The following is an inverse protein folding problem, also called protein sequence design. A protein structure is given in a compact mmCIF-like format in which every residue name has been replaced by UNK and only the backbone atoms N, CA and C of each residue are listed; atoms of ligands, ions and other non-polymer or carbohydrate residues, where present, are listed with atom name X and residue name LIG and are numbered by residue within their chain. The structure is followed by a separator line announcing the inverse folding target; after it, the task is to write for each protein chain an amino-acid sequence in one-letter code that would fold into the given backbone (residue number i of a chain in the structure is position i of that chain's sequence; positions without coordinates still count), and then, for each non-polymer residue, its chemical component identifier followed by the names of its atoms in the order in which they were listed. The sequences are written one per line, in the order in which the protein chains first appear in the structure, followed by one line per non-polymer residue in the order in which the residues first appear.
data_IF_115680839578
#
_entry.id   IF_115680839578
#
_cell.length_a   1.000
_cell.length_b   1.000
_cell.length_c   1.000
_cell.angle_alpha   90.00
_cell.angle_beta   90.00
_cell.angle_gamma   90.00
#
_symmetry.space_group_name_H-M   'P 1'
#
loop_
_entity.id
_entity.type
_entity.pdbx_description
1 polymer ?
#
# COMPACT_ATOMS: atom_id res chain seq x y z
N UNK A 1 -5.35 -7.58 14.45
CA UNK A 1 -5.28 -6.56 14.24
C UNK A 1 -6.28 -5.64 14.86
N UNK A 2 -6.20 -3.73 15.50
CA UNK A 2 -7.00 -2.77 15.80
C UNK A 2 -7.12 -2.16 14.82
N UNK A 3 -8.62 -1.58 14.80
CA UNK A 3 -9.34 -0.89 14.03
C UNK A 3 -8.23 -0.05 13.38
N UNK A 4 -7.52 0.82 14.28
CA UNK A 4 -6.63 1.96 13.82
C UNK A 4 -5.62 1.42 12.35
N UNK A 5 -5.42 -0.05 12.91
CA UNK A 5 -4.12 -0.43 11.70
C UNK A 5 -5.09 -0.35 10.27
N UNK A 6 -6.27 -1.28 10.73
CA UNK A 6 -6.60 -1.44 9.49
C UNK A 6 -7.43 0.19 8.54
N UNK A 7 -7.34 0.69 9.43
CA UNK A 7 -8.13 1.75 8.72
C UNK A 7 -6.69 2.72 8.34
N UNK A 8 -5.32 2.35 8.38
CA UNK A 8 -4.09 2.96 7.82
C UNK A 8 -4.15 2.26 6.55
N UNK A 9 -4.06 0.93 6.66
CA UNK A 9 -3.84 0.07 5.52
C UNK A 9 -5.14 0.45 4.57
N UNK A 10 -5.87 0.79 4.60
CA UNK A 10 -7.02 0.82 3.85
C UNK A 10 -6.64 2.35 2.98
N UNK A 11 -6.33 3.20 3.82
CA UNK A 11 -6.03 4.56 3.48
C UNK A 11 -4.42 4.72 2.50
N UNK A 12 -3.48 3.41 2.60
CA UNK A 12 -2.54 3.33 2.14
C UNK A 12 -2.98 2.33 0.91
N UNK A 13 -3.61 1.47 0.71
CA UNK A 13 -4.16 0.87 -0.30
C UNK A 13 -4.72 1.61 -1.50
N UNK A 14 -5.45 2.78 -0.94
CA UNK A 14 -6.47 3.98 -1.98
C UNK A 14 -4.90 4.72 -2.39
N UNK A 15 -4.25 5.02 -1.53
CA UNK A 15 -3.28 5.99 -2.12
C UNK A 15 -2.38 5.18 -2.84
N UNK A 16 -1.69 4.30 -2.98
CA UNK A 16 -1.26 3.04 -3.42
C UNK A 16 -2.23 3.19 -5.34
N UNK A 17 -3.07 2.96 -5.20
CA UNK A 17 -3.70 2.74 -6.32
C UNK A 17 -3.82 4.18 -6.97
N UNK A 18 -3.87 5.13 -6.45
CA UNK A 18 -3.89 6.44 -6.69
C UNK A 18 -2.75 6.75 -7.42
N UNK A 19 -1.54 6.64 -7.29
CA UNK A 19 -0.67 6.70 -7.89
C UNK A 19 -0.01 5.60 -9.18
N UNK A 20 -0.98 4.58 -9.06
CA UNK A 20 -0.85 3.40 -10.21
C UNK A 20 -1.85 4.22 -11.18
N UNK A 21 -2.80 4.86 -11.26
CA UNK A 21 -3.80 5.32 -12.06
C UNK A 21 -5.09 4.10 -11.79
N UNK A 22 -4.79 2.96 -10.81
CA UNK A 22 -5.77 2.01 -10.62
C UNK A 22 -7.12 2.54 -10.02
N UNK A 23 -8.27 2.80 -10.73
CA UNK A 23 -9.54 3.11 -10.12
C UNK A 23 -9.84 1.76 -9.12
N UNK A 24 -9.82 2.31 -7.69
CA UNK A 24 -10.38 1.56 -6.24
C UNK A 24 -11.57 2.52 -6.57
N UNK A 25 -12.92 1.34 -5.97
CA UNK A 25 -14.06 1.84 -5.61
C UNK A 25 -13.93 1.50 -4.02
N UNK A 26 -14.60 2.83 -3.48
CA UNK A 26 -15.15 2.90 -1.96
C UNK A 26 -15.04 1.29 -1.22
N UNK A 27 -14.32 1.01 -0.76
CA UNK A 27 -14.85 -0.47 -0.12
C UNK A 27 -15.45 -1.39 -0.58
N UNK A 28 -14.97 -1.41 -2.15
CA UNK A 28 -15.27 -2.42 -3.02
C UNK A 28 -13.93 -3.02 -4.12
N UNK A 29 -13.45 -3.54 -4.33
CA UNK A 29 -12.36 -3.75 -5.39
C UNK A 29 -12.84 -5.13 -6.12
N UNK A 30 -14.38 -4.94 -6.49
CA UNK A 30 -14.67 -6.41 -7.75
C UNK A 30 -14.57 -5.51 -8.48
N UNK A 31 -14.38 -5.19 -9.18
CA UNK A 31 -14.50 -4.57 -10.78
C UNK A 31 -13.04 -4.23 -11.57
N UNK A 32 -11.76 -4.62 -10.13
CA UNK A 32 -10.60 -4.58 -10.52
C UNK A 32 -9.79 -6.40 -10.75
N UNK A 33 -9.28 -5.96 -12.07
CA UNK A 33 -8.71 -7.51 -12.91
C UNK A 33 -8.22 -8.21 -11.06
N UNK A 34 -7.43 -9.04 -12.16
CA UNK A 34 -6.53 -9.81 -10.47
C UNK A 34 -5.00 -9.12 -10.76
N UNK A 35 -4.67 -8.76 -12.22
CA UNK A 35 -3.61 -8.22 -12.80
C UNK A 35 -3.28 -6.56 -11.70
N UNK A 36 -4.41 -5.87 -11.66
CA UNK A 36 -4.35 -4.64 -10.80
C UNK A 36 -4.77 -4.52 -9.50
N UNK A 37 -5.35 -5.83 -9.33
CA UNK A 37 -5.40 -6.16 -7.39
C UNK A 37 -3.72 -6.55 -7.31
N UNK A 38 -3.13 -7.29 -7.89
CA UNK A 38 -2.05 -7.80 -7.56
C UNK A 38 -1.14 -6.49 -7.89
N UNK A 39 -1.12 -5.63 -9.09
CA UNK A 39 0.07 -4.89 -8.82
C UNK A 39 -0.04 -3.44 -7.68
N UNK A 40 -1.46 -3.03 -6.74
CA UNK A 40 -1.04 -2.50 -6.03
C UNK A 40 -0.78 -3.29 -4.79
N UNK A 41 -1.06 -4.53 -4.48
CA UNK A 41 -0.63 -4.92 -3.26
C UNK A 41 0.73 -4.95 -3.39
N UNK A 42 1.49 -5.26 -4.90
CA UNK A 42 2.67 -5.83 -4.61
C UNK A 42 3.03 -4.22 -4.55
N UNK A 43 2.80 -3.29 -5.50
CA UNK A 43 3.09 -1.70 -5.22
C UNK A 43 3.13 -1.17 -3.63
N UNK A 44 2.46 -1.62 -2.48
CA UNK A 44 2.14 -1.49 -1.44
C UNK A 44 3.57 -2.13 -0.24
N UNK A 45 3.34 -3.07 -1.00
CA UNK A 45 4.68 -4.32 -0.17
C UNK A 45 6.04 -3.47 -0.69
N UNK A 46 5.85 -3.30 -1.72
CA UNK A 46 7.22 -2.38 -2.23
C UNK A 46 7.89 -1.21 -1.05
N UNK A 47 6.56 -0.31 -1.26
CA UNK A 47 6.60 0.91 -0.64
C UNK A 47 6.91 0.69 0.81
N UNK A 48 6.40 -0.72 1.34
CA UNK A 48 6.67 -0.78 3.12
C UNK A 48 8.16 -1.33 3.19
N UNK A 49 8.86 -1.95 1.90
CA UNK A 49 10.36 -2.53 2.01
C UNK A 49 11.05 -0.95 1.88
N UNK A 50 10.81 0.03 1.21
CA UNK A 50 11.29 0.72 0.99
C UNK A 50 11.41 1.93 2.41
N UNK A 51 10.09 1.85 2.90
CA UNK A 51 10.37 2.74 3.71
C UNK A 51 10.89 2.17 5.59
N UNK A 52 11.15 0.48 5.43
CA UNK A 52 11.92 -0.09 6.47
C UNK A 52 13.53 0.18 6.21
N UNK A 53 13.62 -0.06 4.97
CA UNK A 53 15.28 0.30 4.36
C UNK A 53 15.42 1.81 5.02
N UNK A 54 14.71 2.98 5.04
CA UNK A 54 15.38 4.20 5.10
C UNK A 54 15.14 4.06 6.77
N UNK A 55 14.42 3.67 7.50
CA UNK A 55 14.36 3.20 8.69
C UNK A 55 15.76 2.99 9.57
N UNK A 56 15.83 1.52 8.61
CA UNK A 56 17.22 0.97 9.19
C UNK A 56 18.39 1.81 8.90
N UNK A 57 18.65 2.58 7.67
CA UNK A 57 19.58 3.39 6.97
C UNK A 57 20.06 4.98 8.65
N UNK A 58 18.57 5.25 8.69
CA UNK A 58 18.71 6.07 10.37
C UNK A 58 19.11 5.58 11.41
N UNK A 59 18.55 4.38 11.77
CA UNK A 59 19.34 3.88 12.52
C UNK A 59 20.83 3.98 12.95
N UNK A 60 21.17 2.80 11.71
CA UNK A 60 22.47 3.00 11.63
C UNK A 60 23.95 3.68 11.44
N UNK A 61 23.72 5.07 11.75
CA UNK A 61 24.32 6.04 12.21
C UNK A 61 24.03 7.55 11.56
N UNK A 62 23.21 7.14 10.95
CA UNK A 62 22.59 8.02 9.72
C UNK A 62 21.51 9.13 10.18
#
# INVERSE_FOLDING_TARGET
ANRSTKKSLERFKYEVADELGVPLSNGYNGNLTAKQNGSVGGYMVKKMIEAQERQMAKKNGQ
#
